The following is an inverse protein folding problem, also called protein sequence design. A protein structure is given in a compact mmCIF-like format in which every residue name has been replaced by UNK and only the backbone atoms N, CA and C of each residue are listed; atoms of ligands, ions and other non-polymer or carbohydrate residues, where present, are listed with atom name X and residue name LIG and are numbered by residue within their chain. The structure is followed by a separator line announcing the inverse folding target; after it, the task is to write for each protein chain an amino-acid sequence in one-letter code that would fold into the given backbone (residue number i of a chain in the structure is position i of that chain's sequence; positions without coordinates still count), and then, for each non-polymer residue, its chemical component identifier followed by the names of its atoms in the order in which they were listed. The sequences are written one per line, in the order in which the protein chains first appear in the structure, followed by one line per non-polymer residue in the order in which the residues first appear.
data_IF_508195579574
#
_entry.id   IF_508195579574
#
_cell.length_a   1.000
_cell.length_b   1.000
_cell.length_c   1.000
_cell.angle_alpha   90.00
_cell.angle_beta   90.00
_cell.angle_gamma   90.00
#
_symmetry.space_group_name_H-M   'P 1'
#
loop_
_entity.id
_entity.type
_entity.pdbx_description
1 polymer ?
#
# COMPACT_ATOMS: atom_id res chain seq x y z
N UNK A 1 18.96 14.43 -11.95
CA UNK A 1 18.75 13.57 -11.56
C UNK A 1 19.68 13.53 -10.64
N UNK A 2 19.12 12.83 -9.56
CA UNK A 2 20.00 13.15 -8.45
C UNK A 2 20.08 12.16 -7.12
N UNK A 3 20.88 11.67 -6.65
CA UNK A 3 21.11 10.36 -6.02
C UNK A 3 21.83 10.66 -4.88
N UNK A 4 21.35 10.92 -4.18
CA UNK A 4 21.47 11.31 -2.39
C UNK A 4 21.79 9.93 -1.60
N UNK A 5 23.07 10.56 -0.48
CA UNK A 5 23.38 9.05 0.34
C UNK A 5 24.18 10.16 1.69
N UNK A 6 23.68 9.49 2.57
CA UNK A 6 24.13 9.96 4.14
C UNK A 6 25.44 9.07 4.10
N UNK A 7 26.24 10.19 5.02
CA UNK A 7 27.69 9.32 5.68
C UNK A 7 27.34 8.09 6.34
N UNK A 8 27.73 7.34 6.98
CA UNK A 8 28.22 5.65 7.24
C UNK A 8 27.58 6.30 8.80
N UNK A 9 26.46 5.97 9.75
CA UNK A 9 26.27 6.43 10.83
C UNK A 9 25.13 5.38 11.29
N UNK A 10 25.24 4.28 10.77
CA UNK A 10 23.85 3.38 11.30
C UNK A 10 24.63 2.05 11.64
N UNK A 11 24.65 2.04 12.83
CA UNK A 11 25.19 0.50 13.21
C UNK A 11 24.66 -0.60 13.00
N UNK A 12 24.92 -1.74 12.52
CA UNK A 12 24.35 -2.89 12.26
C UNK A 12 24.91 -3.91 11.82
N UNK A 13 24.62 -5.27 12.28
CA UNK A 13 25.51 -6.49 11.81
C UNK A 13 27.44 -5.87 11.94
N UNK A 14 27.77 -5.77 12.69
CA UNK A 14 29.50 -5.54 12.75
C UNK A 14 29.87 -4.52 12.10
N UNK A 15 28.89 -3.23 11.21
CA UNK A 15 29.30 -2.45 10.25
C UNK A 15 28.63 -1.11 10.41
N UNK A 16 28.87 -0.07 10.32
CA UNK A 16 28.39 1.40 9.73
C UNK A 16 27.53 1.35 8.20
N UNK A 17 26.25 1.28 8.18
CA UNK A 17 25.60 1.46 7.04
C UNK A 17 24.82 3.30 6.73
N UNK A 18 25.54 3.84 5.40
CA UNK A 18 24.57 4.30 4.75
C UNK A 18 23.01 4.13 4.17
N UNK A 19 22.31 5.14 3.79
CA UNK A 19 20.60 5.02 2.72
C UNK A 19 21.47 5.93 1.38
N UNK A 20 20.70 5.24 0.58
CA UNK A 20 20.99 5.76 -0.59
C UNK A 20 19.59 5.59 -1.05
N UNK A 21 19.09 7.22 -1.79
CA UNK A 21 17.91 7.54 -1.81
C UNK A 21 17.66 8.53 -3.31
N UNK A 22 16.57 8.54 -4.12
CA UNK A 22 16.14 9.31 -5.09
C UNK A 22 15.00 10.01 -4.53
N UNK A 23 15.33 11.66 -5.10
CA UNK A 23 14.15 12.56 -4.77
C UNK A 23 13.33 12.23 -5.95
N UNK A 24 13.24 11.73 -7.44
CA UNK A 24 12.54 11.60 -8.31
C UNK A 24 12.04 10.42 -8.82
N UNK A 25 12.71 9.31 -8.18
CA UNK A 25 11.99 8.24 -8.97
C UNK A 25 12.58 6.65 -8.43
N UNK A 26 12.34 5.52 -8.46
CA UNK A 26 12.92 4.11 -7.64
C UNK A 26 13.60 4.05 -9.16
N UNK A 27 12.77 4.22 -10.57
CA UNK A 27 13.88 3.55 -11.68
C UNK A 27 14.94 4.19 -11.64
N UNK A 28 15.11 5.42 -11.54
CA UNK A 28 16.52 6.32 -11.47
C UNK A 28 17.54 5.73 -10.46
N UNK A 29 16.86 5.26 -9.14
CA UNK A 29 17.71 4.60 -8.26
C UNK A 29 18.14 3.28 -8.23
N UNK A 30 17.04 2.38 -8.80
CA UNK A 30 17.12 0.95 -9.39
C UNK A 30 18.45 0.89 -10.72
N UNK A 31 18.60 1.56 -11.31
CA UNK A 31 19.86 2.23 -12.18
C UNK A 31 20.72 2.33 -12.14
N UNK A 32 21.18 3.38 -11.26
CA UNK A 32 22.47 3.82 -10.42
C UNK A 32 22.78 2.76 -9.62
N UNK A 33 21.76 2.04 -8.98
CA UNK A 33 21.96 1.16 -7.96
C UNK A 33 22.96 -0.21 -8.71
N UNK A 34 21.91 -0.46 -9.85
CA UNK A 34 22.49 -1.61 -10.42
C UNK A 34 23.83 -1.33 -11.56
N UNK A 35 24.33 -0.12 -12.27
CA UNK A 35 25.26 0.08 -12.60
C UNK A 35 26.45 0.75 -11.09
N UNK A 36 26.01 0.37 -9.95
CA UNK A 36 27.18 0.62 -9.31
C UNK A 36 27.11 -0.65 -8.30
N UNK A 37 26.29 -1.79 -8.64
CA UNK A 37 26.85 -2.88 -8.82
C UNK A 37 25.97 -3.56 -7.20
N UNK A 38 25.13 -2.99 -6.47
CA UNK A 38 24.15 -3.02 -5.11
C UNK A 38 23.43 -4.27 -5.73
N UNK A 39 22.89 -5.23 -4.58
CA UNK A 39 21.98 -6.12 -5.03
C UNK A 39 20.61 -5.38 -5.15
N UNK A 40 19.97 -5.96 -5.61
CA UNK A 40 18.44 -5.44 -5.64
C UNK A 40 17.65 -5.92 -4.24
N UNK A 41 18.21 -6.91 -3.69
CA UNK A 41 17.52 -7.29 -1.91
C UNK A 41 18.39 -5.99 -1.03
N UNK A 42 18.76 -4.93 -1.49
CA UNK A 42 19.35 -4.10 -0.59
C UNK A 42 18.37 -3.26 -0.83
N UNK A 43 17.22 -3.19 -1.54
CA UNK A 43 16.25 -2.10 -1.22
C UNK A 43 14.99 -2.20 -0.24
N UNK A 44 15.04 -1.18 0.41
CA UNK A 44 14.15 -1.16 1.96
C UNK A 44 13.13 -0.61 1.56
N UNK A 45 12.40 -0.90 0.16
CA UNK A 45 11.01 -0.08 -0.05
C UNK A 45 11.06 1.56 -0.69
N UNK A 46 12.25 2.21 -0.05
CA UNK A 46 12.77 3.57 -0.41
C UNK A 46 13.67 3.88 -0.39
N UNK A 47 14.53 3.32 -0.27
CA UNK A 47 15.89 3.37 0.07
C UNK A 47 16.57 1.88 -0.82
N UNK A 48 18.40 2.40 -0.71
CA UNK A 48 19.06 1.15 -0.29
C UNK A 48 19.86 1.40 0.49
N UNK A 49 19.84 0.18 1.51
CA UNK A 49 20.97 0.09 2.70
C UNK A 49 22.31 -0.28 2.34
N UNK A 50 23.30 0.65 2.36
CA UNK A 50 24.68 0.62 1.77
C UNK A 50 25.65 0.33 3.00
N UNK A 51 25.98 -0.49 3.23
CA UNK A 51 27.39 -0.80 3.71
C UNK A 51 28.82 0.42 3.61
N UNK A 52 29.26 0.69 4.92
CA UNK A 52 30.53 2.03 5.20
C UNK A 52 31.20 1.29 3.74
N UNK A 53 31.70 0.40 3.30
CA UNK A 53 32.90 0.16 2.37
C UNK A 53 32.66 -0.22 0.82
N UNK A 54 31.06 0.52 0.58
CA UNK A 54 30.42 0.73 -0.67
C UNK A 54 30.19 2.66 -1.07
N UNK A 55 30.46 3.40 0.65
CA UNK A 55 30.18 4.55 0.85
C UNK A 55 30.96 5.06 -0.59
N UNK A 56 32.66 5.38 -1.00
CA UNK A 56 33.49 6.04 -1.24
C UNK A 56 33.16 5.55 -2.81
N UNK A 57 32.87 4.37 -3.02
CA UNK A 57 32.68 3.95 -4.14
C UNK A 57 31.21 4.86 -5.19
N UNK A 58 30.20 4.66 -4.42
CA UNK A 58 29.20 5.57 -4.98
C UNK A 58 28.67 6.56 -4.72
N UNK A 59 30.08 7.61 -4.01
CA UNK A 59 30.12 9.02 -4.53
C UNK A 59 30.80 9.57 -5.60
N UNK A 60 31.50 8.37 -5.59
CA UNK A 60 32.69 8.49 -6.83
C UNK A 60 32.21 7.91 -8.12
N UNK A 61 30.96 7.54 -7.97
CA UNK A 61 29.87 7.37 -9.03
C UNK A 61 28.50 7.99 -9.50
N UNK A 62 28.79 9.31 -8.73
CA UNK A 62 27.93 10.38 -8.64
C UNK A 62 26.91 10.78 -7.62
N UNK A 63 27.11 9.90 -6.54
CA UNK A 63 25.75 10.07 -5.52
C UNK A 63 26.54 11.14 -4.67
N UNK A 64 25.41 11.97 -4.33
CA UNK A 64 25.47 13.21 -3.57
C UNK A 64 25.20 13.31 -2.54
N UNK A 65 27.06 13.40 -1.51
CA UNK A 65 26.40 13.45 0.05
C UNK A 65 25.81 14.23 0.44
N UNK A 66 24.52 14.14 1.52
CA UNK A 66 24.31 15.12 2.89
C UNK A 66 24.11 14.43 3.82
N UNK A 67 23.45 15.24 5.14
CA UNK A 67 23.26 14.70 5.93
C UNK A 67 22.07 13.76 6.33
N UNK A 68 22.03 13.15 7.41
CA UNK A 68 20.76 12.09 7.44
C UNK A 68 19.21 13.01 7.34
N UNK A 69 19.70 13.57 8.17
CA UNK A 69 18.08 14.54 7.98
C UNK A 69 18.13 15.29 7.27
N UNK A 70 18.93 15.94 6.43
CA UNK A 70 18.63 16.63 4.75
C UNK A 70 18.11 15.45 4.23
N UNK A 71 18.53 13.73 3.63
CA UNK A 71 18.16 12.94 3.01
C UNK A 71 16.85 12.69 3.26
N UNK A 72 16.55 12.36 4.45
CA UNK A 72 14.87 12.16 4.83
C UNK A 72 14.26 13.56 4.63
N UNK A 73 14.56 14.18 4.72
CA UNK A 73 13.60 15.73 4.23
C UNK A 73 13.36 15.36 3.00
N UNK A 74 14.25 15.59 1.71
CA UNK A 74 14.18 15.34 0.29
C UNK A 74 13.35 13.75 0.01
N UNK A 75 13.71 13.05 0.63
CA UNK A 75 12.78 11.96 0.40
C UNK A 75 11.12 11.76 0.90
N UNK A 76 11.19 12.38 1.95
CA UNK A 76 9.36 12.97 2.28
C UNK A 76 9.09 13.79 1.17
N UNK A 77 9.89 15.04 1.04
CA UNK A 77 9.17 16.37 0.27
C UNK A 77 8.92 15.53 -1.33
N UNK A 78 9.21 14.78 -1.33
CA UNK A 78 9.85 13.72 -3.09
C UNK A 78 8.02 13.20 -3.20
N UNK A 79 7.68 12.09 -2.06
CA UNK A 79 6.88 11.78 -1.92
C UNK A 79 6.79 10.34 -1.83
N UNK A 80 8.40 10.04 -2.38
CA UNK A 80 8.57 8.49 -2.44
C UNK A 80 9.06 8.28 -0.61
N UNK A 81 8.48 8.84 0.21
CA UNK A 81 9.18 7.97 1.90
C UNK A 81 7.77 6.88 1.82
N UNK A 82 8.59 5.69 2.14
CA UNK A 82 7.49 4.94 2.77
C UNK A 82 7.73 4.77 4.24
N UNK A 83 6.97 4.83 5.02
CA UNK A 83 7.16 5.12 6.58
C UNK A 83 7.05 3.47 7.11
N UNK A 84 8.24 3.39 7.48
CA UNK A 84 8.22 2.01 7.72
C UNK A 84 7.14 1.78 9.30
N UNK A 85 5.95 1.77 9.60
CA UNK A 85 4.76 1.66 10.77
C UNK A 85 5.40 -0.10 10.74
N UNK A 86 5.27 0.24 12.62
CA UNK A 86 4.87 -1.12 12.98
C UNK A 86 3.67 -1.10 12.76
N UNK A 87 3.81 -3.00 12.55
CA UNK A 87 2.45 -3.45 12.30
C UNK A 87 2.04 -3.31 10.44
N UNK A 88 2.75 -2.79 9.79
CA UNK A 88 2.70 -2.63 8.33
C UNK A 88 3.67 -3.65 7.43
N UNK A 89 3.31 -4.22 6.57
CA UNK A 89 3.79 -4.69 5.22
C UNK A 89 3.66 -4.60 4.25
N UNK A 90 4.59 -4.27 3.18
CA UNK A 90 4.25 -4.18 1.45
C UNK A 90 4.43 -5.49 1.50
N UNK A 91 3.08 -5.93 0.71
CA UNK A 91 3.09 -7.50 -0.08
C UNK A 91 3.91 -7.35 -1.47
N UNK A 92 3.94 -6.54 -2.21
CA UNK A 92 3.69 -5.97 -3.32
C UNK A 92 3.94 -4.33 -4.06
N UNK A 93 4.89 -4.25 -4.95
CA UNK A 93 5.05 -2.86 -5.35
C UNK A 93 4.71 -2.78 -7.14
N UNK A 94 4.44 -2.20 -7.67
CA UNK A 94 3.96 -2.42 -8.38
C UNK A 94 4.34 -0.55 -8.97
N UNK A 95 5.90 -0.63 -9.51
CA UNK A 95 6.53 1.04 -10.04
C UNK A 95 5.90 1.04 -11.63
N UNK A 96 5.39 2.20 -11.61
CA UNK A 96 4.56 2.54 -12.81
C UNK A 96 3.53 1.80 -13.74
N UNK A 97 2.82 1.74 -12.74
CA UNK A 97 1.87 0.71 -13.22
C UNK A 97 0.62 1.27 -14.18
N UNK A 98 0.12 0.54 -15.18
CA UNK A 98 -0.26 1.04 -16.50
C UNK A 98 -1.83 1.90 -16.00
N UNK A 99 -2.73 1.66 -14.92
CA UNK A 99 -3.49 2.11 -14.48
C UNK A 99 -3.54 3.79 -13.74
N UNK A 100 -1.95 3.69 -13.65
CA UNK A 100 -2.00 5.32 -12.87
C UNK A 100 -1.09 6.25 -14.18
N UNK A 101 -1.24 7.53 -14.02
CA UNK A 101 -0.28 8.25 -14.32
C UNK A 101 1.07 7.84 -14.78
N UNK A 102 2.14 7.95 -15.61
CA UNK A 102 3.02 7.94 -15.74
C UNK A 102 4.17 8.42 -14.40
N UNK A 103 5.11 7.89 -13.88
CA UNK A 103 5.91 8.39 -12.68
C UNK A 103 4.78 7.90 -11.59
N UNK A 104 3.87 6.95 -11.95
CA UNK A 104 3.57 6.89 -10.66
C UNK A 104 4.04 5.63 -9.57
N UNK A 105 3.02 5.16 -8.67
CA UNK A 105 3.55 3.85 -7.70
C UNK A 105 1.73 3.62 -7.13
N UNK A 106 1.81 2.01 -7.12
CA UNK A 106 0.77 1.40 -6.25
C UNK A 106 1.76 0.47 -5.41
N UNK A 107 1.30 0.59 -3.67
CA UNK A 107 1.62 -0.45 -2.64
C UNK A 107 0.92 -1.16 -2.48
N UNK A 108 0.65 -2.45 -2.33
CA UNK A 108 -0.18 -3.81 -1.70
C UNK A 108 0.25 -3.31 -0.61
N UNK A 109 -0.17 -2.71 0.59
CA UNK A 109 0.30 -3.19 2.46
C UNK A 109 -0.53 -3.75 3.18
N UNK A 110 -0.16 -5.09 3.68
CA UNK A 110 -0.91 -5.74 4.98
C UNK A 110 -0.93 -4.70 5.75
N UNK A 111 -1.57 -4.29 6.50
CA UNK A 111 -1.70 -3.72 7.79
C UNK A 111 -2.14 -4.20 9.31
N UNK A 112 -1.38 -4.32 10.18
CA UNK A 112 -2.72 -4.59 11.84
C UNK A 112 -2.59 -2.99 12.21
N UNK A 113 -2.54 -2.18 11.71
CA UNK A 113 -2.67 -1.04 12.71
C UNK A 113 -4.33 -0.89 12.55
N UNK A 114 -4.92 -0.08 14.44
CA UNK A 114 -6.41 -0.19 14.36
C UNK A 114 -7.05 0.70 13.48
N UNK A 115 -5.86 2.25 12.86
CA UNK A 115 -6.41 3.16 12.73
C UNK A 115 -5.98 2.82 10.64
N UNK A 116 -6.92 3.17 10.03
CA UNK A 116 -6.36 3.03 8.46
C UNK A 116 -5.48 4.51 7.91
N UNK A 117 -4.91 4.45 7.23
CA UNK A 117 -3.94 5.56 6.88
C UNK A 117 -4.98 6.74 6.95
N UNK A 118 -4.47 7.78 7.14
CA UNK A 118 -5.17 9.32 7.09
C UNK A 118 -5.63 9.94 5.67
N UNK A 119 -4.93 9.24 4.56
CA UNK A 119 -5.14 9.83 3.32
C UNK A 119 -5.92 8.45 2.19
N UNK A 120 -7.09 7.60 3.29
CA UNK A 120 -7.83 6.88 3.09
C UNK A 120 -9.16 7.61 2.26
N UNK A 121 -9.38 7.18 0.74
CA UNK A 121 -10.16 7.57 0.12
C UNK A 121 -11.07 6.50 -0.29
N UNK A 122 -10.98 5.54 -0.65
CA UNK A 122 -11.64 4.42 -0.39
C UNK A 122 -12.05 3.36 0.41
N UNK A 123 -12.82 3.13 0.76
CA UNK A 123 -12.92 1.91 2.25
C UNK A 123 -13.62 0.85 1.12
N UNK A 124 -13.10 -0.45 1.15
CA UNK A 124 -13.61 -1.80 0.50
C UNK A 124 -13.84 -2.84 2.08
N UNK A 125 -15.16 -3.25 1.94
CA UNK A 125 -15.28 -4.63 3.37
C UNK A 125 -15.75 -5.88 2.59
N UNK A 126 -14.68 -6.92 2.94
CA UNK A 126 -14.54 -8.13 2.80
C UNK A 126 -15.53 -8.80 3.87
N UNK A 127 -17.06 -8.92 3.57
CA UNK A 127 -17.67 -9.77 3.80
C UNK A 127 -18.15 -10.94 4.30
N UNK A 128 -17.64 -11.76 4.95
CA UNK A 128 -17.24 -13.36 5.71
C UNK A 128 -18.42 -13.74 5.72
N UNK A 129 -18.67 -14.85 5.47
CA UNK A 129 -19.82 -15.84 5.52
C UNK A 129 -20.17 -17.41 5.46
N UNK A 130 -19.44 -18.03 6.02
CA UNK A 130 -19.31 -19.75 6.28
C UNK A 130 -18.90 -20.24 5.10
N UNK A 131 -17.20 -19.56 4.90
CA UNK A 131 -16.65 -20.04 3.78
C UNK A 131 -16.61 -19.20 2.45
N UNK A 132 -17.94 -18.31 2.26
CA UNK A 132 -17.89 -17.93 1.57
C UNK A 132 -17.61 -16.12 1.76
N UNK A 133 -17.59 -15.33 0.67
CA UNK A 133 -17.59 -13.90 0.38
C UNK A 133 -18.84 -13.09 -0.02
N UNK A 134 -18.88 -11.97 0.30
CA UNK A 134 -20.16 -11.15 -0.61
C UNK A 134 -19.53 -10.38 -1.33
N UNK A 135 -19.51 -10.59 -2.75
CA UNK A 135 -19.37 -9.76 -3.89
C UNK A 135 -20.55 -8.82 -4.52
N UNK A 136 -19.82 -8.09 -5.28
CA UNK A 136 -20.90 -7.25 -5.98
C UNK A 136 -20.18 -7.08 -7.33
N UNK A 137 -21.23 -6.68 -8.30
CA UNK A 137 -21.05 -6.19 -9.52
C UNK A 137 -20.90 -5.13 -9.50
N UNK A 138 -19.60 -4.64 -10.00
CA UNK A 138 -19.21 -3.17 -10.27
C UNK A 138 -19.89 -2.38 -11.57
N UNK A 139 -20.03 -0.83 -11.88
CA UNK A 139 -20.29 -0.44 -12.78
C UNK A 139 -19.87 -0.64 -14.36
N UNK A 140 -18.45 -0.54 -13.78
CA UNK A 140 -17.49 -0.53 -15.17
C UNK A 140 -17.26 -1.95 -15.70
N UNK A 141 -18.06 -3.18 -15.32
CA UNK A 141 -17.44 -4.45 -15.01
C UNK A 141 -17.08 -5.35 -14.28
N UNK A 142 -17.09 -7.09 -14.32
CA UNK A 142 -16.43 -7.84 -12.83
C UNK A 142 -17.24 -7.89 -11.87
N UNK A 143 -16.83 -9.26 -11.16
CA UNK A 143 -16.95 -8.88 -9.38
C UNK A 143 -15.66 -8.00 -8.79
N UNK A 144 -16.10 -7.37 -7.63
CA UNK A 144 -15.51 -7.04 -6.52
C UNK A 144 -15.91 -6.78 -5.11
N UNK A 145 -15.73 -6.65 -4.21
CA UNK A 145 -16.18 -6.49 -2.55
C UNK A 145 -17.00 -5.24 -2.88
N UNK A 146 -17.83 -4.93 -1.95
CA UNK A 146 -18.35 -3.79 -1.98
C UNK A 146 -17.48 -2.65 -0.75
N UNK A 147 -17.59 -1.32 -1.98
CA UNK A 147 -16.71 -0.35 -2.03
C UNK A 147 -17.17 1.06 -2.38
N UNK A 148 -17.14 1.79 -1.29
CA UNK A 148 -17.51 3.11 -1.51
C UNK A 148 -16.33 4.30 -1.05
N UNK A 149 -16.21 5.46 -1.61
CA UNK A 149 -15.56 6.17 -1.83
C UNK A 149 -15.83 7.23 -0.46
N UNK A 150 -14.62 7.59 0.45
CA UNK A 150 -14.92 8.24 1.63
C UNK A 150 -16.17 9.52 1.85
N UNK A 151 -15.46 10.47 0.38
CA UNK A 151 -16.52 11.65 -0.09
C UNK A 151 -17.44 11.90 -0.11
N UNK A 152 -18.37 10.49 -0.23
CA UNK A 152 -19.79 10.27 -0.77
C UNK A 152 -20.56 9.62 0.71
N UNK A 153 -19.97 9.37 1.51
CA UNK A 153 -20.77 9.07 2.95
C UNK A 153 -20.96 10.40 3.51
N UNK A 154 -22.00 10.25 4.33
CA UNK A 154 -22.49 11.24 5.32
C UNK A 154 -21.24 11.32 6.76
N UNK A 155 -20.77 12.50 6.89
CA UNK A 155 -19.62 12.43 8.18
C UNK A 155 -18.26 12.21 7.41
N UNK A 156 -18.02 11.97 6.07
CA UNK A 156 -16.90 11.83 5.64
C UNK A 156 -15.67 11.53 6.13
N UNK A 157 -16.12 10.36 7.19
CA UNK A 157 -14.60 10.02 7.73
C UNK A 157 -14.72 8.47 7.13
N UNK A 158 -13.79 7.66 7.20
CA UNK A 158 -13.25 6.16 6.78
C UNK A 158 -14.60 5.24 8.40
N UNK A 159 -14.61 5.28 9.24
CA UNK A 159 -15.37 5.07 9.77
C UNK A 159 -16.77 5.04 9.49
N UNK A 160 -17.71 6.24 9.27
CA UNK A 160 -18.92 6.10 8.51
C UNK A 160 -18.73 5.29 7.48
N UNK A 161 -17.75 5.46 6.16
CA UNK A 161 -17.95 4.72 5.19
C UNK A 161 -18.10 3.46 5.16
N UNK A 162 -17.12 2.56 6.92
CA UNK A 162 -17.15 1.30 6.86
C UNK A 162 -18.94 0.77 7.20
N UNK A 163 -19.09 1.91 8.37
CA UNK A 163 -20.59 1.66 9.41
C UNK A 163 -21.63 1.47 7.56
N UNK A 164 -21.63 2.55 6.86
CA UNK A 164 -22.19 2.72 5.50
C UNK A 164 -22.18 1.05 4.34
N UNK A 165 -20.98 0.86 4.53
CA UNK A 165 -21.11 -0.27 3.18
C UNK A 165 -21.32 -1.93 4.27
N UNK A 166 -21.42 -1.38 5.64
CA UNK A 166 -22.15 -2.48 6.21
C UNK A 166 -23.03 -2.43 6.35
N UNK A 167 -23.75 -1.73 6.77
CA UNK A 167 -25.41 -1.23 6.58
C UNK A 167 -26.31 -2.09 5.37
N UNK A 168 -25.35 -1.10 3.87
CA UNK A 168 -25.31 -1.98 2.99
C UNK A 168 -25.85 -3.04 2.44
N UNK A 169 -24.51 -3.78 2.98
CA UNK A 169 -24.24 -4.56 2.08
C UNK A 169 -25.16 -6.03 3.23
N UNK A 170 -25.09 -6.05 4.48
CA UNK A 170 -25.90 -7.22 5.52
C UNK A 170 -26.79 -6.24 6.39
N UNK A 171 -27.14 -5.34 6.22
CA UNK A 171 -28.00 -4.75 7.73
C UNK A 171 -27.90 -4.35 8.97
N UNK A 172 -26.50 -4.32 9.28
CA UNK A 172 -26.15 -4.81 10.06
C UNK A 172 -24.95 -4.14 10.48
N UNK A 173 -24.10 -3.70 11.78
CA UNK A 173 -22.83 -2.89 12.03
C UNK A 173 -22.21 -4.31 12.95
N UNK A 174 -20.93 -4.42 12.79
CA UNK A 174 -20.25 -5.19 13.42
C UNK A 174 -18.61 -4.43 13.48
N UNK A 175 -17.69 -5.66 14.56
CA UNK A 175 -16.42 -5.09 14.58
C UNK A 175 -16.16 -4.91 13.03
N UNK A 176 -15.39 -4.48 12.74
CA UNK A 176 -14.14 -4.60 11.74
C UNK A 176 -13.00 -4.53 12.13
N UNK A 177 -11.84 -5.71 10.95
CA UNK A 177 -10.60 -5.53 11.41
C UNK A 177 -9.84 -4.89 10.15
N UNK A 178 -8.58 -3.73 10.45
CA UNK A 178 -8.07 -3.66 8.95
C UNK A 178 -7.16 -4.40 8.40
N UNK A 179 -7.34 -5.45 6.83
CA UNK A 179 -7.40 -5.74 6.45
C UNK A 179 -5.49 -5.33 5.73
N UNK A 180 -5.57 -4.41 5.84
CA UNK A 180 -4.59 -3.64 4.64
C UNK A 180 -5.02 -2.41 3.99
N UNK A 181 -4.01 -2.44 3.07
CA UNK A 181 -4.56 -0.78 1.56
C UNK A 181 -3.47 -1.03 0.91
N UNK A 182 -3.75 -0.52 -0.49
CA UNK A 182 -3.51 0.20 -1.24
C UNK A 182 -3.08 1.49 -1.18
N UNK A 183 -1.84 1.82 -1.42
CA UNK A 183 -1.43 2.76 -1.49
C UNK A 183 -1.37 3.25 -3.27
N UNK A 184 -1.77 4.71 -3.36
CA UNK A 184 -1.02 5.01 -5.04
C UNK A 184 -0.35 6.17 -4.66
N UNK A 185 0.71 6.49 -5.20
CA UNK A 185 1.91 7.73 -4.95
C UNK A 185 1.94 8.23 -6.40
N UNK A 186 1.16 9.40 -6.58
CA UNK A 186 0.90 10.14 -7.96
C UNK A 186 1.80 11.68 -8.07
N UNK A 187 3.09 11.51 -7.76
CA UNK A 187 3.72 13.04 -7.80
C UNK A 187 3.12 14.30 -8.37
N UNK A 188 2.89 13.68 -9.90
CA UNK A 188 2.56 14.76 -11.00
C UNK A 188 1.37 14.44 -11.19
N UNK A 189 -0.03 14.49 -10.64
CA UNK A 189 -1.01 14.05 -11.29
C UNK A 189 -1.44 15.05 -12.93
N UNK A 190 -2.06 14.34 -13.27
CA UNK A 190 -2.48 15.42 -14.50
C UNK A 190 -3.92 16.32 -14.07
N UNK A 191 -4.18 16.63 -15.27
CA UNK A 191 -5.52 17.42 -15.11
C UNK A 191 -6.74 16.38 -14.92
N UNK A 192 -7.52 16.49 -13.89
CA UNK A 192 -8.86 15.67 -13.54
C UNK A 192 -8.69 14.68 -12.75
N UNK A 193 -7.16 14.08 -12.33
CA UNK A 193 -6.77 13.13 -11.81
C UNK A 193 -7.88 12.99 -10.18
N UNK A 194 -8.73 11.98 -9.80
CA UNK A 194 -9.88 11.72 -8.97
C UNK A 194 -9.44 12.06 -7.63
N UNK A 195 -7.89 11.43 -7.39
CA UNK A 195 -8.12 10.99 -5.93
C UNK A 195 -6.61 11.86 -5.56
N UNK A 196 -6.34 12.83 -4.36
CA UNK A 196 -5.91 13.75 -3.78
C UNK A 196 -4.12 12.85 -4.43
N UNK A 197 -3.43 13.67 -4.11
CA UNK A 197 -1.79 13.71 -4.58
C UNK A 197 -1.37 14.21 -3.14
N UNK A 198 0.32 13.94 -3.24
CA UNK A 198 0.52 12.77 -3.77
C UNK A 198 0.50 11.44 -3.51
N UNK A 199 -0.85 11.02 -2.40
CA UNK A 199 -0.72 10.18 -2.01
C UNK A 199 -2.50 10.03 -1.84
N UNK A 200 -2.91 8.54 -2.21
CA UNK A 200 -4.28 8.16 -1.69
C UNK A 200 -4.17 6.78 -1.57
N UNK A 201 -4.99 6.42 -0.55
CA UNK A 201 -5.18 5.33 -0.23
C UNK A 201 -6.30 4.33 -0.03
N UNK A 202 -6.26 3.35 -0.52
CA UNK A 202 -7.43 2.14 -0.71
C UNK A 202 -7.90 1.31 0.06
N UNK A 203 -8.36 1.21 1.64
CA UNK A 203 -8.35 0.16 2.60
C UNK A 203 -9.48 -0.61 2.39
N UNK A 204 -9.13 -2.19 2.93
CA UNK A 204 -10.25 -3.19 3.31
C UNK A 204 -10.20 -3.60 4.71
N UNK A 205 -11.17 -3.82 4.57
CA UNK A 205 -11.81 -4.09 6.48
C UNK A 205 -12.26 -5.26 5.90
N UNK A 206 -12.15 -5.97 7.11
CA UNK A 206 -12.81 -7.79 7.30
C UNK A 206 -14.16 -7.67 7.82
N UNK A 207 -15.36 -8.14 7.95
CA UNK A 207 -16.18 -8.73 8.98
C UNK A 207 -16.42 -9.86 9.12
N UNK A 208 -16.64 -10.83 9.91
CA UNK A 208 -17.48 -11.78 9.69
C UNK A 208 -19.24 -11.90 10.39
N UNK A 209 -19.94 -12.65 9.42
CA UNK A 209 -21.55 -12.25 9.44
C UNK A 209 -21.69 -13.72 9.87
N UNK A 210 -22.81 -13.60 10.21
CA UNK A 210 -23.60 -15.51 10.82
C UNK A 210 -23.90 -16.32 9.17
N UNK A 211 -24.02 -17.51 9.03
CA UNK A 211 -24.55 -17.87 8.11
C UNK A 211 -26.37 -17.59 7.40
N UNK A 212 -26.59 -17.17 6.61
CA UNK A 212 -27.92 -17.01 5.75
C UNK A 212 -28.21 -15.57 6.69
N UNK A 213 -27.49 -14.69 6.93
CA UNK A 213 -27.37 -13.29 6.92
C UNK A 213 -28.25 -12.42 6.25
N UNK A 214 -29.55 -11.86 6.17
CA UNK A 214 -29.78 -11.16 4.93
C UNK A 214 -28.82 -10.24 4.23
N UNK A 215 -28.83 -9.95 3.03
CA UNK A 215 -27.70 -9.01 2.12
C UNK A 215 -28.38 -8.27 1.29
N UNK A 216 -27.73 -7.17 1.19
CA UNK A 216 -28.20 -6.07 -0.08
C UNK A 216 -28.29 -6.63 -1.35
N UNK A 217 -26.95 -5.62 -1.70
CA UNK A 217 -26.92 -6.19 -2.88
C UNK A 217 -25.73 -6.59 -3.15
N UNK A 218 -25.58 -7.34 -4.56
CA UNK A 218 -24.72 -8.70 -5.03
C UNK A 218 -24.74 -10.19 -4.51
N UNK A 219 -23.79 -11.39 -4.26
CA UNK A 219 -24.19 -12.20 -3.91
C UNK A 219 -22.95 -13.04 -3.16
N UNK A 220 -23.24 -14.49 -2.82
CA UNK A 220 -21.93 -14.78 -2.17
C UNK A 220 -21.21 -16.10 -2.93
N UNK A 221 -19.70 -15.90 -2.89
CA UNK A 221 -19.29 -16.62 -3.55
C UNK A 221 -18.29 -17.53 -2.68
N UNK A 222 -18.00 -18.71 -2.77
CA UNK A 222 -17.30 -19.56 -2.29
C UNK A 222 -15.74 -18.79 -2.62
N UNK A 223 -14.52 -19.35 -1.55
CA UNK A 223 -13.13 -18.30 -1.38
C UNK A 223 -12.48 -18.96 -3.09
N UNK A 224 -12.83 -20.15 -3.44
CA UNK A 224 -11.88 -20.23 -4.17
C UNK A 224 -12.77 -19.93 -5.65
N UNK A 225 -13.68 -19.76 -6.01
CA UNK A 225 -14.28 -19.07 -7.31
C UNK A 225 -14.59 -17.70 -6.95
N UNK A 226 -14.68 -17.14 -5.73
CA UNK A 226 -14.15 -15.84 -5.40
C UNK A 226 -12.56 -15.24 -6.00
N UNK A 227 -11.67 -16.22 -5.85
CA UNK A 227 -10.17 -15.65 -6.49
C UNK A 227 -10.40 -15.85 -7.84
N UNK A 228 -10.75 -16.74 -8.42
CA UNK A 228 -10.92 -16.79 -10.03
C UNK A 228 -11.44 -15.45 -10.68
N UNK A 229 -12.27 -14.77 -10.01
CA UNK A 229 -13.02 -13.30 -10.20
C UNK A 229 -12.12 -12.45 -9.93
N UNK A 230 -11.62 -12.30 -8.41
CA UNK A 230 -11.03 -11.43 -7.76
C UNK A 230 -9.21 -11.54 -7.96
N UNK A 231 -8.27 -12.13 -8.12
CA UNK A 231 -7.16 -12.09 -8.60
C UNK A 231 -6.50 -11.23 -9.12
N UNK A 232 -6.78 -10.82 -10.48
CA UNK A 232 -6.45 -9.96 -11.17
C UNK A 232 -6.70 -7.92 -10.05
N UNK A 233 -7.77 -8.17 -9.20
CA UNK A 233 -7.51 -6.93 -8.78
C UNK A 233 -6.39 -6.26 -7.78
N UNK A 234 -5.84 -5.14 -7.97
CA UNK A 234 -4.74 -4.72 -7.84
C UNK A 234 -4.68 -4.39 -5.94
N UNK A 235 -5.80 -5.08 -5.13
CA UNK A 235 -5.74 -5.43 -3.56
C UNK A 235 -5.69 -6.96 -3.54
N UNK A 236 -6.15 -7.49 -4.66
CA UNK A 236 -6.08 -8.89 -3.97
C UNK A 236 -4.95 -10.00 -2.99
N UNK A 237 -3.66 -9.44 -3.16
CA UNK A 237 -2.48 -9.76 -2.85
C UNK A 237 -2.66 -9.76 -1.29
N UNK A 238 -3.61 -8.87 -0.57
CA UNK A 238 -4.15 -9.09 1.02
C UNK A 238 -4.76 -10.09 1.24
N UNK A 239 -5.83 -10.74 0.89
CA UNK A 239 -6.58 -11.63 0.95
C UNK A 239 -6.08 -13.07 1.35
N UNK A 240 -5.11 -13.39 0.37
CA UNK A 240 -4.57 -14.90 0.20
C UNK A 240 -3.35 -14.66 2.13
N UNK A 241 -2.75 -13.17 1.76
CA UNK A 241 -2.24 -12.99 3.09
C UNK A 241 -2.47 -13.15 4.38
N UNK A 242 -3.84 -12.31 4.25
CA UNK A 242 -4.73 -12.07 5.21
C UNK A 242 -5.64 -14.20 5.92
N UNK A 243 -5.95 -14.55 5.28
CA UNK A 243 -5.96 -15.99 5.30
C UNK A 243 -4.96 -17.07 5.69
N UNK A 244 -4.12 -16.75 5.44
CA UNK A 244 -2.78 -18.02 5.20
C UNK A 244 -1.93 -17.46 7.18
N UNK A 245 -2.73 -15.89 7.88
CA UNK A 245 -2.09 -15.87 9.04
C UNK A 245 -3.38 -15.51 9.89
N UNK A 246 -3.97 -15.90 9.41
CA UNK A 246 -5.55 -15.86 10.70
C UNK A 246 -5.13 -16.35 12.38
N UNK A 247 -4.95 -14.99 12.56
CA UNK A 247 -5.04 -14.91 14.55
C UNK A 247 -3.86 -14.80 15.00
N UNK A 248 -2.62 -14.00 14.48
CA UNK A 248 -1.82 -13.11 15.24
C UNK A 248 -3.08 -11.71 16.02
N UNK A 249 -4.41 -12.04 16.04
CA UNK A 249 -5.28 -11.00 15.93
C UNK A 249 -5.72 -11.13 17.65
N UNK A 250 -4.91 -11.10 18.36
CA UNK A 250 -5.42 -11.03 19.79
C UNK A 250 -4.25 -9.61 20.53
#
# INVERSE_FOLDING_TARGET
MTIWIDPPAWPAHGRLWSHLVSDTSYEELHRFAEAAGLPRRGFEGDHYDVPEERYAALVAAGAHPVEGRELVRRLRASGLRIPKRRHERVLVSHPAPAWLPPGSRADVIASRQQEPPADTVVVRVLVQSAGSVLVVQRPDGGLDLPSVTVDRVSGRSVADAVQHLQVEAVGEVAPTELVGYVRNTVPEPPAGYPWPAPRACFAVFHQVVDPGVPFGRGHWLGLDEAADHLSERHWWPLLPEFFSHPGRHG
#
